data_IF_982144729314
#
_entry.id   IF_982144729314
#
_cell.length_a   1.000
_cell.length_b   1.000
_cell.length_c   1.000
_cell.angle_alpha   90.00
_cell.angle_beta   90.00
_cell.angle_gamma   90.00
#
_symmetry.space_group_name_H-M   'P 1'
#
loop_
_entity.id
_entity.type
_entity.pdbx_description
1 polymer ?
#
# COMPACT_ATOMS: atom_id res chain seq x y z
N UNK A 1 16.46 5.40 9.08
CA UNK A 1 15.47 5.12 7.81
C UNK A 1 16.02 5.63 6.85
N UNK A 2 15.51 5.12 5.97
CA UNK A 2 15.64 5.63 4.29
C UNK A 2 14.92 7.05 4.30
N UNK A 3 15.47 7.85 3.61
CA UNK A 3 14.97 9.27 3.06
C UNK A 3 13.80 8.65 1.84
N UNK A 4 12.19 9.73 2.05
CA UNK A 4 11.38 9.76 0.64
C UNK A 4 11.58 9.92 -0.58
N UNK A 5 12.27 10.80 -0.30
CA UNK A 5 12.88 10.83 -1.78
C UNK A 5 13.84 10.07 -2.13
N UNK A 6 14.76 9.01 -1.12
CA UNK A 6 15.33 7.92 -2.22
C UNK A 6 14.42 6.73 -2.55
N UNK A 7 13.36 6.79 -1.48
CA UNK A 7 12.34 5.76 -1.94
C UNK A 7 11.79 5.69 -3.34
N UNK A 8 11.43 7.17 -3.46
CA UNK A 8 10.55 7.38 -4.57
C UNK A 8 11.44 7.47 -5.71
N UNK A 9 12.79 7.65 -5.91
CA UNK A 9 13.63 7.93 -6.80
C UNK A 9 13.81 6.08 -7.13
N UNK A 10 14.08 5.04 -6.12
CA UNK A 10 14.36 3.80 -6.31
C UNK A 10 12.73 3.15 -6.88
N UNK A 11 11.85 3.98 -6.47
CA UNK A 11 10.70 3.26 -7.37
C UNK A 11 10.29 3.74 -8.71
N UNK A 12 10.65 4.97 -9.09
CA UNK A 12 10.77 5.54 -10.59
C UNK A 12 11.39 5.18 -11.65
N UNK A 13 12.66 4.40 -11.29
CA UNK A 13 13.97 4.27 -12.12
C UNK A 13 12.94 3.08 -13.00
N UNK A 14 13.16 3.14 -14.53
CA UNK A 14 12.64 1.55 -15.32
C UNK A 14 13.66 0.74 -14.83
N UNK A 15 15.36 0.77 -14.68
CA UNK A 15 15.74 -0.19 -14.25
C UNK A 15 15.74 -0.51 -12.64
N UNK A 16 14.27 -0.76 -12.51
CA UNK A 16 13.51 -1.62 -10.67
C UNK A 16 14.17 -2.49 -10.97
N UNK A 17 16.01 -2.22 -10.88
CA UNK A 17 16.29 -3.69 -11.00
C UNK A 17 16.53 -4.09 -9.27
N UNK A 18 16.04 -5.62 -9.41
CA UNK A 18 15.82 -6.29 -8.17
C UNK A 18 15.20 -5.54 -6.48
N UNK A 19 16.24 -4.45 -6.17
CA UNK A 19 16.17 -3.46 -5.02
C UNK A 19 14.27 -3.48 -4.60
N UNK A 20 13.12 -2.54 -5.72
CA UNK A 20 12.57 -2.44 -4.92
C UNK A 20 11.53 -3.42 -5.48
N UNK A 21 11.80 -4.56 -5.77
CA UNK A 21 10.62 -5.83 -5.94
C UNK A 21 10.86 -6.64 -4.89
N UNK A 22 12.28 -6.41 -4.24
CA UNK A 22 13.21 -7.18 -3.02
C UNK A 22 12.52 -6.45 -1.71
N UNK A 23 11.98 -5.24 -1.99
CA UNK A 23 11.67 -4.48 -1.03
C UNK A 23 10.72 -4.93 -0.12
N UNK A 24 9.94 -4.43 0.98
CA UNK A 24 8.57 -5.53 1.38
C UNK A 24 8.08 -4.11 2.26
N UNK A 25 6.93 -3.63 2.37
CA UNK A 25 6.05 -3.07 3.03
C UNK A 25 6.67 -2.95 4.83
N UNK A 26 6.84 -3.70 5.25
CA UNK A 26 7.43 -3.76 6.01
C UNK A 26 9.02 -2.90 6.93
N UNK A 27 9.74 -2.93 6.05
CA UNK A 27 10.95 -2.59 5.81
C UNK A 27 10.55 -0.61 5.52
N UNK A 28 10.21 -0.07 5.59
CA UNK A 28 9.63 1.13 5.59
C UNK A 28 9.22 1.75 6.57
N UNK A 29 8.73 1.15 7.46
CA UNK A 29 7.82 1.09 8.85
C UNK A 29 8.76 2.03 9.92
N UNK A 30 8.52 2.77 10.74
CA UNK A 30 9.30 3.27 11.71
C UNK A 30 9.94 2.00 12.63
N UNK A 31 10.97 1.44 12.48
CA UNK A 31 11.38 0.46 13.32
C UNK A 31 11.78 0.77 14.63
N UNK A 32 11.21 2.14 15.32
CA UNK A 32 11.51 2.45 16.56
C UNK A 32 10.22 2.12 17.58
N UNK A 33 9.06 1.77 16.54
CA UNK A 33 7.54 1.12 17.24
C UNK A 33 7.66 -0.04 17.13
N UNK A 34 6.58 -0.65 18.11
CA UNK A 34 6.69 -2.09 18.37
C UNK A 34 5.88 -2.66 16.91
N UNK A 35 5.98 -3.90 16.83
CA UNK A 35 5.44 -4.70 15.88
C UNK A 35 3.74 -4.22 16.04
N UNK A 36 3.57 -4.11 14.85
CA UNK A 36 1.75 -3.91 14.53
C UNK A 36 1.18 -5.15 15.02
N UNK A 37 -0.33 -5.27 15.78
CA UNK A 37 -0.75 -6.34 15.57
C UNK A 37 -1.82 -6.43 14.44
N UNK A 38 -2.69 -7.02 13.96
CA UNK A 38 -3.02 -7.86 12.77
C UNK A 38 -4.06 -6.68 12.56
N UNK A 39 -4.72 -5.57 13.63
CA UNK A 39 -5.59 -5.07 12.72
C UNK A 39 -5.09 -3.58 12.16
N UNK A 40 -3.66 -3.47 13.09
CA UNK A 40 -2.55 -2.17 12.78
C UNK A 40 -2.45 -2.50 10.94
N UNK A 41 -1.95 -3.95 11.13
CA UNK A 41 -0.93 -4.51 9.70
C UNK A 41 -1.90 -4.17 8.67
N UNK A 42 -3.53 -4.52 8.91
CA UNK A 42 -4.78 -4.23 8.03
C UNK A 42 -4.55 -2.67 7.54
N UNK A 43 -4.79 -1.87 8.29
CA UNK A 43 -4.34 -0.57 8.19
C UNK A 43 -3.18 0.22 7.47
N UNK A 44 -2.34 -0.26 7.66
CA UNK A 44 -1.18 -0.01 7.21
C UNK A 44 -1.36 -0.51 5.64
N UNK A 45 -1.71 -1.93 5.68
CA UNK A 45 -1.79 -2.52 4.30
C UNK A 45 -2.95 -1.31 3.52
N UNK A 46 -3.67 -1.28 3.90
CA UNK A 46 -5.02 -0.04 3.17
C UNK A 46 -4.44 1.21 2.48
N UNK A 47 -3.99 1.62 3.82
CA UNK A 47 -3.41 3.33 3.79
C UNK A 47 -2.08 3.05 2.72
N UNK A 48 -1.40 2.12 2.78
CA UNK A 48 -0.41 2.35 1.87
C UNK A 48 -0.68 2.08 0.31
N UNK A 49 -1.89 1.25 0.29
CA UNK A 49 -2.67 0.76 -1.35
C UNK A 49 -3.11 2.30 -2.11
N UNK A 50 -3.84 2.94 -0.84
CA UNK A 50 -4.31 3.77 -1.39
C UNK A 50 -2.74 5.28 -1.57
N UNK A 51 -2.11 5.28 -0.92
CA UNK A 51 -0.90 6.33 -1.08
C UNK A 51 0.06 5.91 -2.19
N UNK A 52 0.44 4.17 -2.44
CA UNK A 52 0.54 4.02 -3.80
C UNK A 52 0.07 4.20 -5.03
N UNK A 53 -1.44 4.62 -4.92
CA UNK A 53 -2.82 4.49 -6.29
C UNK A 53 -2.29 6.06 -5.96
N UNK A 54 -1.81 7.15 -5.32
CA UNK A 54 -1.75 8.61 -5.57
C UNK A 54 -0.57 8.60 -6.22
N UNK A 55 0.50 7.93 -6.37
CA UNK A 55 1.90 7.78 -6.45
C UNK A 55 1.44 7.78 -8.33
N UNK A 56 0.73 7.29 -8.70
CA UNK A 56 0.30 6.75 -10.28
C UNK A 56 1.60 8.14 -11.27
N UNK A 57 1.90 7.57 -12.41
CA UNK A 57 2.32 8.92 -12.78
C UNK A 57 1.78 9.31 -13.90
N UNK A 58 0.26 8.80 -14.61
CA UNK A 58 -0.68 8.96 -15.04
C UNK A 58 -1.58 9.23 -14.40
N UNK A 59 -1.93 10.98 -14.26
CA UNK A 59 -2.52 11.81 -13.50
C UNK A 59 -4.20 10.88 -13.26
N UNK A 60 -4.81 10.45 -14.87
CA UNK A 60 -6.29 9.89 -14.34
C UNK A 60 -6.64 8.55 -14.20
N UNK A 61 -5.56 7.60 -13.65
CA UNK A 61 -5.17 6.55 -12.55
C UNK A 61 -5.59 6.92 -11.52
N UNK A 62 -4.96 8.00 -10.74
CA UNK A 62 -5.05 8.86 -9.54
C UNK A 62 -6.57 8.52 -8.85
N UNK A 63 -6.67 8.30 -7.99
CA UNK A 63 -8.00 7.98 -7.36
C UNK A 63 -8.06 9.54 -6.84
N UNK A 64 -9.40 9.83 -7.30
CA UNK A 64 -10.23 11.33 -6.54
C UNK A 64 -9.74 11.68 -5.05
N UNK A 65 -9.89 12.64 -4.38
CA UNK A 65 -10.23 12.86 -3.03
C UNK A 65 -11.78 12.51 -2.26
N UNK A 66 -12.97 12.49 -3.29
CA UNK A 66 -13.43 12.07 -2.85
C UNK A 66 -13.53 10.72 -3.16
N UNK A 67 -13.21 9.73 -3.93
CA UNK A 67 -13.05 8.37 -3.80
C UNK A 67 -11.99 8.21 -2.63
N UNK A 68 -11.28 8.49 -2.14
CA UNK A 68 -10.41 9.05 -1.08
C UNK A 68 -11.22 8.64 0.23
N UNK A 69 -11.66 9.68 0.63
CA UNK A 69 -12.20 10.29 1.85
C UNK A 69 -13.42 8.98 1.84
N UNK A 70 -14.35 8.43 0.90
CA UNK A 70 -15.69 7.55 0.67
C UNK A 70 -14.39 6.02 1.15
N UNK A 71 -14.05 5.94 0.51
CA UNK A 71 -13.15 4.49 0.91
C UNK A 71 -12.34 4.44 2.51
N UNK A 72 -12.13 5.75 3.81
CA UNK A 72 -11.43 5.78 4.69
C UNK A 72 -13.10 5.92 5.37
N UNK A 73 -14.05 6.07 4.91
CA UNK A 73 -15.04 6.52 5.64
C UNK A 73 -15.90 4.82 5.74
N UNK A 74 -15.83 4.32 4.45
CA UNK A 74 -16.40 2.49 4.17
C UNK A 74 -16.34 1.75 5.09
N UNK A 75 -15.47 1.84 5.83
CA UNK A 75 -14.47 1.04 6.83
C UNK A 75 -14.07 -0.55 5.87
N UNK A 76 -14.16 -0.44 4.51
CA UNK A 76 -14.32 -1.53 4.24
C UNK A 76 -12.84 -1.92 4.03
N UNK A 77 -12.12 -2.47 5.01
CA UNK A 77 -10.63 -3.05 5.17
C UNK A 77 -10.60 -4.18 4.15
N UNK A 78 -9.83 -4.35 3.25
CA UNK A 78 -9.55 -5.47 2.30
C UNK A 78 -8.49 -6.22 3.03
N UNK A 79 -8.87 -7.98 2.72
CA UNK A 79 -8.11 -8.95 3.27
C UNK A 79 -6.29 -8.17 2.77
N UNK A 80 -5.73 -8.06 4.42
CA UNK A 80 -4.51 -8.00 3.74
C UNK A 80 -3.90 -9.29 3.98
N UNK A 81 -2.50 -8.77 3.34
CA UNK A 81 -1.87 -9.39 3.02
C UNK A 81 -0.52 -9.36 3.46
N UNK A 82 0.18 -10.55 4.80
CA UNK A 82 1.29 -10.00 5.99
C UNK A 82 2.09 -9.22 4.78
N UNK A 83 2.59 -8.14 6.10
CA UNK A 83 3.03 -6.69 5.43
C UNK A 83 4.70 -7.09 4.86
N UNK A 84 5.10 -8.55 5.23
CA UNK A 84 6.60 -8.64 5.19
C UNK A 84 6.18 -9.50 3.33
N UNK A 85 5.33 -9.57 3.63
CA UNK A 85 5.02 -10.39 1.79
C UNK A 85 4.10 -9.55 0.97
N UNK A 86 4.47 -8.55 0.94
CA UNK A 86 3.64 -7.46 0.18
C UNK A 86 5.30 -6.44 -0.26
N UNK A 87 5.55 -6.74 -1.90
CA UNK A 87 6.77 -5.90 -2.31
C UNK A 87 6.36 -4.41 -2.22
N UNK A 88 6.98 -3.50 -1.78
CA UNK A 88 6.82 -2.25 -2.90
C UNK A 88 6.17 -1.97 -4.01
N UNK A 89 6.51 -2.62 -5.09
CA UNK A 89 6.35 -3.11 -6.29
C UNK A 89 4.67 -2.94 -6.70
N UNK A 90 4.41 -4.64 -5.78
CA UNK A 90 3.01 -4.91 -6.02
C UNK A 90 2.33 -3.86 -5.90
N UNK A 91 2.94 -2.82 -4.41
CA UNK A 91 1.42 -2.03 -4.70
C UNK A 91 1.52 -0.81 -5.68
N UNK A 92 2.70 -0.48 -5.81
CA UNK A 92 2.67 0.68 -7.14
C UNK A 92 1.98 0.18 -8.25
N UNK A 93 2.13 -1.20 -8.35
CA UNK A 93 1.34 -1.70 -9.81
C UNK A 93 0.13 -2.52 -9.43
N UNK A 94 -0.98 -2.23 -8.11
CA UNK A 94 -2.22 -2.41 -7.67
C UNK A 94 -2.79 -3.50 -7.55
N UNK A 95 -1.41 -4.97 -7.87
CA UNK A 95 -1.99 -5.48 -7.79
C UNK A 95 -2.85 -6.62 -6.96
N UNK A 96 -3.00 -5.87 -6.19
CA UNK A 96 -3.63 -6.63 -4.35
C UNK A 96 -4.74 -6.11 -3.84
N UNK A 97 -5.51 -5.35 -4.94
CA UNK A 97 -6.98 -4.52 -4.39
C UNK A 97 -7.88 -5.87 -4.67
N UNK A 98 -8.50 -6.55 -3.60
CA UNK A 98 -9.46 -7.58 -3.75
C UNK A 98 -10.47 -6.96 -2.43
N UNK A 99 -11.34 -5.99 -2.62
CA UNK A 99 -12.38 -5.89 -1.80
C UNK A 99 -13.05 -7.43 -1.52
N UNK A 100 -13.31 -7.67 -0.36
CA UNK A 100 -14.19 -8.91 0.66
C UNK A 100 -15.45 -8.19 0.37
N UNK A 101 -16.40 -8.69 -0.40
CA UNK A 101 -17.92 -7.93 -0.16
C UNK A 101 -18.30 -9.31 0.91
N UNK A 102 -18.11 -8.54 2.27
CA UNK A 102 -19.16 -9.00 3.21
C UNK A 102 -20.65 -9.35 2.51
N UNK A 103 -20.74 -10.23 1.74
CA UNK A 103 -22.19 -10.78 1.57
C UNK A 103 -22.55 -10.96 2.87
N UNK A 104 -23.80 -10.30 3.67
CA UNK A 104 -24.45 -10.26 4.65
C UNK A 104 -25.58 -11.98 4.55
N UNK A 105 -25.09 -12.20 5.62
CA UNK A 105 -25.74 -13.46 5.87
C UNK A 105 -27.61 -13.85 5.47
N UNK A 106 -27.86 -14.61 4.95
CA UNK A 106 -29.26 -15.22 5.15
C UNK A 106 -28.90 -16.65 4.69
#
# INVERSE_FOLDING_TARGET
>A
GIHPGELLTTLSSSSASTSSQNMMLNEILDQRLPPPNRIVARDIFFVATIAFACLCTKPKYRPTMNWVSQEFLSRKKPIAKPLHAVSLWQLKNQENYVVGDIETQS
#
